data_IF_232853900860
#
_entry.id   IF_232853900860
#
_cell.length_a   1.000
_cell.length_b   1.000
_cell.length_c   1.000
_cell.angle_alpha   90.00
_cell.angle_beta   90.00
_cell.angle_gamma   90.00
#
_symmetry.space_group_name_H-M   'P 1'
#
loop_
_entity.id
_entity.type
_entity.pdbx_description
1 polymer ?
#
# COMPACT_ATOMS: atom_id res chain seq x y z
N UNK A 1 -10.46 -32.15 12.85
CA UNK A 1 -9.77 -30.89 12.38
C UNK A 1 -10.19 -29.83 11.63
N UNK A 2 -10.40 -28.65 12.44
CA UNK A 2 -11.27 -27.32 11.65
C UNK A 2 -9.92 -26.77 10.68
N UNK A 3 -10.80 -27.12 9.34
CA UNK A 3 -10.53 -26.53 8.13
C UNK A 3 -10.47 -25.33 8.41
N UNK A 4 -9.38 -24.33 7.86
CA UNK A 4 -9.49 -23.03 7.56
C UNK A 4 -9.80 -22.57 6.81
N UNK A 5 -11.16 -23.05 5.86
CA UNK A 5 -11.48 -22.35 4.67
C UNK A 5 -11.90 -20.97 4.48
N UNK A 6 -11.13 -19.82 5.52
CA UNK A 6 -11.70 -18.32 5.89
C UNK A 6 -11.02 -18.21 5.50
N UNK A 7 -9.63 -17.50 4.96
CA UNK A 7 -8.32 -16.63 4.89
C UNK A 7 -9.06 -15.21 4.22
N UNK A 8 -9.60 -14.84 2.77
CA UNK A 8 -9.67 -14.35 1.89
C UNK A 8 -10.48 -13.24 2.90
N UNK A 9 -11.73 -13.78 3.59
CA UNK A 9 -12.64 -12.70 4.76
C UNK A 9 -12.15 -12.28 5.65
N UNK A 10 -11.38 -12.64 5.91
CA UNK A 10 -10.56 -12.06 6.92
C UNK A 10 -9.57 -10.53 6.73
N UNK A 11 -8.73 -10.73 5.63
CA UNK A 11 -8.02 -10.02 5.19
C UNK A 11 -8.68 -8.85 4.53
N UNK A 12 -9.66 -9.11 3.78
CA UNK A 12 -10.59 -7.97 3.25
C UNK A 12 -11.07 -7.47 4.40
N UNK A 13 -11.56 -7.90 5.42
CA UNK A 13 -12.18 -7.12 6.34
C UNK A 13 -10.89 -6.36 7.46
N UNK A 14 -9.64 -6.91 7.45
CA UNK A 14 -8.91 -6.45 8.03
C UNK A 14 -7.81 -4.81 7.19
N UNK A 15 -8.35 -4.81 5.57
CA UNK A 15 -7.90 -3.96 4.84
C UNK A 15 -9.08 -3.15 4.24
N UNK A 16 -10.39 -3.34 4.98
CA UNK A 16 -11.39 -1.97 4.94
C UNK A 16 -11.16 -1.35 5.87
N UNK A 17 -10.85 -2.08 7.43
CA UNK A 17 -10.39 -1.70 8.71
C UNK A 17 -9.13 -0.43 8.71
N UNK A 18 -7.97 -0.85 7.67
CA UNK A 18 -6.70 0.01 7.45
C UNK A 18 -7.39 1.12 6.61
N UNK A 19 -8.19 0.86 5.10
CA UNK A 19 -8.63 1.68 4.92
C UNK A 19 -9.49 3.20 5.29
N UNK A 20 -10.28 2.78 6.19
CA UNK A 20 -11.44 3.19 7.53
C UNK A 20 -10.77 3.94 7.75
N UNK A 21 -9.14 3.49 9.12
CA UNK A 21 -8.22 4.07 9.69
C UNK A 21 -7.63 5.49 8.80
N UNK A 22 -7.00 4.64 7.55
CA UNK A 22 -6.02 5.88 6.86
C UNK A 22 -6.67 6.76 6.47
N UNK A 23 -8.55 7.20 6.02
CA UNK A 23 -9.10 7.87 5.90
C UNK A 23 -8.67 9.37 7.09
N UNK A 24 -8.58 9.07 8.15
CA UNK A 24 -7.61 10.09 8.88
C UNK A 24 -6.17 10.82 8.73
N UNK A 25 -6.86 12.12 8.69
CA UNK A 25 -4.81 12.93 7.75
C UNK A 25 -4.12 12.92 9.00
N UNK A 26 -4.64 12.38 10.50
CA UNK A 26 -3.47 11.92 11.85
C UNK A 26 -3.05 11.12 11.42
N UNK A 27 -3.95 9.46 10.85
CA UNK A 27 -3.31 8.37 11.22
C UNK A 27 -2.59 8.33 10.42
N UNK A 28 -2.67 8.58 9.21
CA UNK A 28 -1.83 8.64 8.09
C UNK A 28 -0.79 9.30 8.50
N UNK A 29 -0.66 10.41 9.17
CA UNK A 29 0.82 11.45 9.34
C UNK A 29 1.98 9.99 10.67
N UNK A 30 0.72 9.47 11.65
CA UNK A 30 1.39 8.41 12.20
C UNK A 30 2.31 7.25 11.66
N UNK A 31 1.24 6.60 11.01
CA UNK A 31 1.89 5.35 10.19
C UNK A 31 3.30 5.56 9.17
N UNK A 32 3.24 6.91 8.67
CA UNK A 32 4.27 7.23 7.99
C UNK A 32 5.63 7.30 8.74
N UNK A 33 5.36 7.52 10.08
CA UNK A 33 7.16 7.88 10.95
C UNK A 33 7.16 6.25 11.29
N UNK A 34 6.26 5.81 11.27
CA UNK A 34 6.53 4.03 11.97
C UNK A 34 6.70 3.24 10.33
N UNK A 35 8.54 3.36 10.50
CA UNK A 35 9.18 2.70 9.87
C UNK A 35 8.57 0.92 9.61
N UNK A 36 8.40 0.40 10.55
CA UNK A 36 8.42 -0.95 10.00
C UNK A 36 6.66 -0.96 9.98
N UNK A 37 5.86 -0.04 9.89
CA UNK A 37 4.69 0.06 9.14
C UNK A 37 4.87 0.35 8.18
N UNK A 38 5.64 1.30 7.45
CA UNK A 38 5.59 1.67 6.04
C UNK A 38 6.77 -0.05 5.63
N UNK A 39 7.52 -0.48 5.75
CA UNK A 39 7.98 -1.32 5.31
C UNK A 39 6.75 -2.08 5.27
N UNK A 40 6.24 -3.16 6.13
CA UNK A 40 5.26 -4.18 5.80
C UNK A 40 4.41 -3.53 4.99
N UNK A 41 3.63 -2.47 4.75
CA UNK A 41 3.03 -1.62 4.05
C UNK A 41 3.59 -1.70 2.50
N UNK A 42 4.62 -2.16 2.26
CA UNK A 42 5.44 -2.08 0.94
C UNK A 42 5.66 -3.50 0.59
N UNK A 43 5.68 -4.29 1.58
CA UNK A 43 5.66 -5.69 1.15
C UNK A 43 4.67 -6.17 0.79
N UNK A 44 3.21 -5.45 1.42
CA UNK A 44 1.75 -5.93 0.95
C UNK A 44 1.84 -5.66 -0.57
N UNK A 45 2.68 -4.57 -1.65
CA UNK A 45 2.28 -4.52 -3.06
C UNK A 45 3.15 -5.56 -3.61
N UNK A 46 4.13 -6.56 -3.25
CA UNK A 46 4.64 -7.14 -3.33
C UNK A 46 3.75 -8.32 -4.52
N UNK A 47 3.74 -8.11 -5.68
CA UNK A 47 2.75 -8.85 -6.42
C UNK A 47 3.09 -10.81 -6.34
N UNK A 48 4.08 -11.17 -5.96
CA UNK A 48 4.18 -12.53 -5.31
C UNK A 48 3.56 -12.72 -3.73
N UNK A 49 3.41 -11.64 -3.02
CA UNK A 49 2.23 -12.16 -1.95
C UNK A 49 0.78 -12.75 -1.94
N UNK A 50 0.72 -14.17 -1.89
CA UNK A 50 -0.49 -14.61 -2.48
C UNK A 50 -1.57 -14.19 -1.55
N UNK A 51 -1.40 -13.63 -0.18
CA UNK A 51 -2.29 -13.24 0.57
C UNK A 51 -3.18 -11.95 0.52
N UNK A 52 -2.92 -10.79 -0.23
CA UNK A 52 -3.28 -9.70 -0.81
C UNK A 52 -4.00 -9.64 -1.75
N UNK A 53 -5.34 -9.12 -2.38
CA UNK A 53 -5.76 -8.88 -2.78
C UNK A 53 -5.08 -7.87 -3.70
N UNK A 54 -4.95 -7.80 -4.54
CA UNK A 54 -3.21 -7.07 -5.52
C UNK A 54 -4.22 -5.25 -5.36
N UNK A 55 -6.36 -5.28 -5.48
CA UNK A 55 -6.29 -4.16 -5.81
C UNK A 55 -6.48 -3.27 -4.14
N UNK A 56 -6.31 -3.99 -3.13
CA UNK A 56 -6.00 -3.06 -2.00
C UNK A 56 -4.98 -2.76 -1.00
N UNK A 57 -3.71 -2.85 -1.85
CA UNK A 57 -1.91 -2.22 -1.26
C UNK A 57 -2.16 -0.96 -1.68
N UNK A 58 -2.71 -0.80 -3.64
CA UNK A 58 -3.00 0.61 -4.36
C UNK A 58 -3.68 1.53 -3.29
N UNK A 59 -4.76 1.05 -2.41
CA UNK A 59 -5.43 2.19 -1.70
C UNK A 59 -4.95 2.69 -1.05
N UNK A 60 -4.49 1.72 -0.15
CA UNK A 60 -3.43 2.20 0.87
C UNK A 60 -2.05 2.93 0.37
N UNK A 61 -1.53 2.86 -0.74
CA UNK A 61 -0.69 3.98 -1.08
C UNK A 61 -1.39 5.06 -1.78
N UNK A 62 -2.59 4.99 -1.89
CA UNK A 62 -3.19 6.19 -2.48
C UNK A 62 -3.28 7.26 -1.38
N UNK A 63 -3.96 6.58 -0.70
CA UNK A 63 -4.09 7.39 0.96
C UNK A 63 -2.46 8.30 1.47
N UNK A 64 -1.74 7.16 1.10
CA UNK A 64 -0.62 7.55 1.69
C UNK A 64 0.01 8.71 1.22
N UNK A 65 0.32 8.27 -0.38
CA UNK A 65 0.35 9.28 -1.51
C UNK A 65 0.11 10.77 -1.77
N UNK A 66 -1.33 10.79 -1.47
CA UNK A 66 -2.34 11.71 -1.01
C UNK A 66 -2.39 12.52 -0.03
N UNK A 67 -1.87 11.80 1.49
CA UNK A 67 -1.34 12.72 2.62
C UNK A 67 -0.37 13.32 2.42
N UNK A 68 0.64 12.29 2.20
CA UNK A 68 2.24 12.57 2.93
C UNK A 68 3.11 13.40 1.96
N UNK A 69 4.03 13.98 3.11
CA UNK A 69 5.14 14.82 2.99
C UNK A 69 6.36 14.18 2.03
N UNK A 70 7.39 15.35 1.52
CA UNK A 70 8.25 14.93 0.50
C UNK A 70 9.36 13.46 0.91
N UNK A 71 9.20 13.91 2.26
CA UNK A 71 10.37 12.88 3.13
C UNK A 71 9.52 11.49 3.18
N UNK A 72 8.26 11.38 3.08
CA UNK A 72 7.33 10.15 3.48
C UNK A 72 7.30 9.22 1.78
N UNK A 73 7.86 10.17 0.43
CA UNK A 73 7.65 9.97 -0.59
C UNK A 73 8.97 9.01 -0.69
N UNK A 74 10.17 9.86 -0.17
CA UNK A 74 11.60 9.10 -0.27
C UNK A 74 11.64 7.97 0.16
N UNK A 75 11.13 7.98 1.47
CA UNK A 75 10.96 6.54 2.14
C UNK A 75 10.49 5.59 1.52
N UNK A 76 9.16 5.60 0.83
CA UNK A 76 8.33 4.84 -0.09
C UNK A 76 9.32 4.19 -0.76
N UNK A 77 10.43 4.83 -1.55
CA UNK A 77 11.09 4.78 -2.72
C UNK A 77 12.30 3.84 -2.24
N UNK A 78 12.78 4.49 -0.88
CA UNK A 78 13.96 3.51 -0.61
C UNK A 78 13.47 2.36 -0.07
N UNK A 79 12.19 2.09 0.27
CA UNK A 79 11.90 0.57 0.76
C UNK A 79 11.23 -0.39 -0.48
N UNK A 80 11.35 -0.10 -1.51
CA UNK A 80 11.09 -0.80 -2.85
C UNK A 80 9.65 -0.37 -3.45
N UNK A 81 9.45 0.57 -3.13
CA UNK A 81 7.26 0.87 -3.36
C UNK A 81 7.62 0.88 -4.82
N UNK A 82 8.49 1.15 -5.76
CA UNK A 82 8.37 2.09 -6.86
C UNK A 82 8.51 0.83 -7.73
N UNK A 83 9.22 -0.38 -7.15
CA UNK A 83 9.52 -1.62 -8.47
C UNK A 83 8.03 -2.03 -8.34
N UNK A 84 7.99 -2.35 -7.04
CA UNK A 84 6.38 -3.29 -6.97
C UNK A 84 5.13 -2.13 -7.78
N UNK A 85 4.92 -1.50 -7.43
CA UNK A 85 3.59 -0.57 -8.63
C UNK A 85 4.14 -0.72 -9.74
N UNK A 86 5.53 -0.62 -10.43
CA UNK A 86 5.53 -0.86 -11.84
C UNK A 86 5.27 -2.44 -12.09
N UNK A 87 5.79 -3.26 -11.34
CA UNK A 87 5.23 -5.01 -12.03
C UNK A 87 3.52 -4.77 -11.64
N UNK A 88 3.24 -4.15 -10.54
CA UNK A 88 1.80 -3.98 -10.31
C UNK A 88 0.90 -3.83 -11.67
N UNK A 89 1.57 -2.22 -12.45
CA UNK A 89 0.91 -1.61 -13.04
C UNK A 89 1.24 -2.19 -15.02
N UNK A 90 2.66 -2.87 -14.79
CA UNK A 90 2.15 -4.16 -15.98
C UNK A 90 1.28 -4.91 -15.78
N UNK A 91 0.88 -5.56 -14.86
CA UNK A 91 0.07 -6.60 -14.39
C UNK A 91 -1.60 -6.07 -14.42
N UNK A 92 -1.85 -4.73 -14.95
CA UNK A 92 -2.83 -3.97 -15.10
C UNK A 92 -3.68 -4.04 -13.53
N UNK A 93 -3.02 -3.71 -13.09
CA UNK A 93 -4.00 -4.04 -11.11
C UNK A 93 -4.43 -2.35 -10.99
N UNK A 94 -5.57 -2.44 -11.07
CA UNK A 94 -6.46 -1.07 -11.35
C UNK A 94 -5.89 -0.03 -10.17
N UNK A 95 -5.53 1.00 -10.04
CA UNK A 95 -5.24 2.45 -9.47
C UNK A 95 -3.53 2.34 -9.52
N UNK A 96 -2.67 1.19 -9.49
CA UNK A 96 -1.30 0.86 -9.67
C UNK A 96 -0.55 2.08 -10.59
N UNK A 97 -0.95 2.46 -11.77
CA UNK A 97 -0.42 2.91 -12.67
C UNK A 97 -0.76 4.90 -12.28
N UNK A 98 -1.92 5.20 -11.57
CA UNK A 98 -1.59 6.12 -11.03
C UNK A 98 -0.58 6.52 -9.46
N UNK A 99 -1.23 5.79 -8.39
CA UNK A 99 0.01 5.41 -7.65
C UNK A 99 0.94 5.93 -8.06
N UNK A 100 1.65 4.86 -8.84
CA UNK A 100 3.05 4.98 -9.63
C UNK A 100 3.35 6.55 -9.84
N UNK A 101 2.72 6.77 -11.11
CA UNK A 101 2.25 8.12 -11.52
C UNK A 101 2.49 9.68 -10.43
N UNK A 102 1.68 9.24 -9.19
CA UNK A 102 1.81 10.56 -7.71
C UNK A 102 3.23 9.84 -7.40
N UNK A 103 3.87 8.74 -7.56
CA UNK A 103 5.64 8.28 -6.92
C UNK A 103 6.27 9.46 -7.67
N UNK A 104 6.07 9.48 -9.03
CA UNK A 104 7.31 9.76 -9.88
C UNK A 104 6.83 11.08 -10.02
N UNK A 105 6.04 11.84 -9.77
CA UNK A 105 5.79 13.47 -10.19
C UNK A 105 6.60 14.15 -9.58
N UNK A 106 6.88 13.36 -7.83
CA UNK A 106 7.78 14.52 -6.91
C UNK A 106 9.10 14.16 -7.11
N UNK A 107 9.91 13.14 -8.00
CA UNK A 107 11.36 12.75 -8.18
C UNK A 107 11.52 13.64 -9.33
N UNK A 108 11.03 14.79 -9.79
CA UNK A 108 11.12 15.66 -10.85
C UNK A 108 11.20 16.85 -9.70
#
# INVERSE_FOLDING_TARGET
>A
MVEFSKSAGLQETATKALVSLLSGRSNRKELVKDEKSLSRLVQMLDPNTESVCKKLPVVLKSAIVAGGSNGCRKRLILEGAFHHLQKLSQMEVVGAKMVLQRLIAYRL
#
